data_IF_567142317944
#
_entry.id   IF_567142317944
#
_cell.length_a   1.000
_cell.length_b   1.000
_cell.length_c   1.000
_cell.angle_alpha   90.00
_cell.angle_beta   90.00
_cell.angle_gamma   90.00
#
_symmetry.space_group_name_H-M   'P 1'
#
loop_
_entity.id
_entity.type
_entity.pdbx_description
1 polymer ?
#
# COMPACT_ATOMS: atom_id res chain seq x y z
N UNK A 1 -30.27 79.96 -44.33
CA UNK A 1 -29.19 80.72 -44.12
C UNK A 1 -28.39 79.47 -43.11
N UNK A 2 -27.45 79.37 -43.59
CA UNK A 2 -26.48 78.64 -42.92
C UNK A 2 -25.83 79.68 -42.29
N UNK A 3 -25.00 79.16 -41.16
CA UNK A 3 -23.40 78.56 -41.17
C UNK A 3 -23.26 77.68 -40.26
N UNK A 4 -22.32 76.69 -41.13
CA UNK A 4 -20.80 75.63 -40.81
C UNK A 4 -20.47 75.75 -38.95
N UNK A 5 -20.42 74.58 -38.64
CA UNK A 5 -19.21 74.55 -37.58
C UNK A 5 -18.41 72.96 -38.24
N UNK A 6 -17.16 73.11 -38.46
CA UNK A 6 -16.21 72.27 -38.65
C UNK A 6 -16.22 71.29 -37.51
N UNK A 7 -15.81 69.92 -37.43
CA UNK A 7 -15.61 69.19 -36.16
C UNK A 7 -13.99 69.30 -36.94
N UNK A 8 -13.08 68.96 -35.89
CA UNK A 8 -11.68 68.63 -35.91
C UNK A 8 -11.53 66.92 -36.19
N UNK A 9 -10.84 66.11 -37.27
CA UNK A 9 -10.31 65.50 -37.49
C UNK A 9 -9.56 64.85 -36.60
N UNK A 10 -9.65 63.86 -35.62
CA UNK A 10 -8.62 63.52 -34.80
C UNK A 10 -7.50 62.91 -35.60
N UNK A 11 -5.97 63.16 -35.30
CA UNK A 11 -5.37 62.28 -36.15
C UNK A 11 -4.93 60.67 -35.04
N UNK A 12 -4.94 59.62 -35.60
CA UNK A 12 -4.29 58.27 -35.19
C UNK A 12 -3.04 58.68 -34.65
N UNK A 13 -3.11 58.56 -33.67
CA UNK A 13 -1.41 59.14 -32.51
C UNK A 13 -0.80 57.54 -33.09
N UNK A 14 0.20 57.44 -33.79
CA UNK A 14 1.05 56.26 -34.02
C UNK A 14 1.62 55.92 -32.83
N UNK A 15 1.63 54.93 -32.02
CA UNK A 15 1.68 54.15 -31.28
C UNK A 15 3.21 53.59 -31.15
N UNK A 16 4.78 53.99 -30.58
CA UNK A 16 5.52 53.64 -31.11
C UNK A 16 6.18 52.20 -31.36
N UNK A 17 6.38 51.56 -32.09
CA UNK A 17 6.82 50.60 -32.65
C UNK A 17 8.03 49.89 -31.61
N UNK A 18 8.71 50.22 -31.00
CA UNK A 18 9.89 49.73 -29.90
C UNK A 18 9.12 49.22 -28.44
N UNK A 19 8.08 50.06 -27.94
CA UNK A 19 7.88 49.92 -26.98
C UNK A 19 7.16 48.53 -26.65
N UNK A 20 6.41 48.02 -27.68
CA UNK A 20 6.21 46.60 -27.65
C UNK A 20 7.12 45.68 -27.94
N UNK A 21 8.38 45.88 -28.05
CA UNK A 21 9.34 44.75 -28.37
C UNK A 21 10.22 44.71 -27.00
N UNK A 22 10.29 46.21 -26.47
CA UNK A 22 10.43 45.49 -24.91
C UNK A 22 9.74 44.93 -23.81
N UNK A 23 8.60 45.26 -23.87
CA UNK A 23 7.59 44.79 -23.47
C UNK A 23 7.58 42.67 -23.00
N UNK A 24 7.93 42.43 -24.82
CA UNK A 24 7.68 41.33 -24.99
C UNK A 24 8.98 40.40 -24.45
N UNK A 25 10.44 41.23 -24.93
CA UNK A 25 11.57 40.64 -24.23
C UNK A 25 11.20 40.47 -22.63
N UNK A 26 11.24 41.54 -21.69
CA UNK A 26 10.58 41.54 -20.43
C UNK A 26 9.93 39.94 -19.88
N UNK A 27 8.93 40.15 -20.47
CA UNK A 27 8.09 38.89 -20.35
C UNK A 27 8.66 38.00 -20.61
N UNK A 28 9.12 37.49 -21.81
CA UNK A 28 9.96 36.21 -22.27
C UNK A 28 11.23 36.41 -21.15
N UNK A 29 11.65 36.75 -20.02
CA UNK A 29 12.97 36.46 -19.63
C UNK A 29 12.32 36.69 -17.76
N UNK A 30 11.39 36.85 -17.59
CA UNK A 30 10.55 36.86 -16.53
C UNK A 30 10.01 35.74 -16.60
N UNK A 31 9.11 34.72 -17.68
CA UNK A 31 8.58 33.64 -17.78
C UNK A 31 10.18 32.32 -17.73
N UNK A 32 11.37 32.78 -18.26
CA UNK A 32 12.38 32.17 -17.61
C UNK A 32 13.12 32.02 -17.28
N UNK A 33 12.87 33.06 -16.01
CA UNK A 33 13.25 32.80 -14.76
C UNK A 33 12.17 31.96 -13.65
N UNK A 34 10.60 32.35 -13.93
CA UNK A 34 10.02 31.17 -13.61
C UNK A 34 9.91 30.23 -13.75
N UNK A 35 10.37 29.85 -14.78
CA UNK A 35 10.71 28.13 -15.18
C UNK A 35 12.00 27.37 -14.55
N UNK A 36 12.84 28.26 -14.42
CA UNK A 36 14.01 27.74 -13.83
C UNK A 36 13.94 28.11 -12.42
N UNK A 37 13.31 29.07 -11.66
CA UNK A 37 12.85 28.91 -10.12
C UNK A 37 11.71 27.47 -9.98
N UNK A 38 10.76 27.15 -10.86
CA UNK A 38 10.14 26.10 -10.89
C UNK A 38 11.20 24.45 -10.75
N UNK A 39 11.81 24.96 -11.47
CA UNK A 39 12.81 23.05 -11.58
C UNK A 39 13.74 23.01 -10.72
N UNK A 40 14.48 24.31 -9.89
CA UNK A 40 15.21 24.31 -8.81
C UNK A 40 14.12 24.21 -7.35
N UNK A 41 13.03 24.38 -7.46
CA UNK A 41 12.04 24.13 -6.78
C UNK A 41 11.28 22.68 -6.65
N UNK A 42 11.23 21.92 -7.89
CA UNK A 42 10.97 20.63 -8.11
C UNK A 42 12.17 19.45 -8.04
N UNK A 43 13.70 19.68 -7.89
CA UNK A 43 14.60 19.30 -8.05
C UNK A 43 15.02 19.33 -6.53
N UNK A 44 14.79 20.37 -5.60
CA UNK A 44 14.90 20.81 -4.07
C UNK A 44 13.46 19.73 -3.71
N UNK A 45 12.63 19.73 -4.25
CA UNK A 45 11.25 18.74 -3.15
C UNK A 45 11.58 17.15 -3.41
N UNK A 46 12.25 16.64 -4.59
CA UNK A 46 12.68 15.59 -5.03
C UNK A 46 13.91 15.15 -3.93
N UNK A 47 14.61 15.85 -4.21
CA UNK A 47 15.73 15.48 -3.25
C UNK A 47 15.57 15.29 -1.82
N UNK A 48 14.39 16.32 -1.39
CA UNK A 48 13.79 16.27 0.34
C UNK A 48 13.16 15.14 0.13
N UNK A 49 12.43 14.51 -0.70
CA UNK A 49 11.68 13.07 -1.09
C UNK A 49 12.47 12.05 -0.36
N UNK A 50 13.78 12.25 -0.94
CA UNK A 50 14.48 10.70 -0.86
C UNK A 50 15.59 11.50 0.36
N UNK A 51 15.92 12.29 0.67
CA UNK A 51 17.25 12.81 1.32
C UNK A 51 16.83 12.52 3.17
N UNK A 52 14.83 13.13 3.50
CA UNK A 52 14.35 13.14 4.89
C UNK A 52 14.39 11.67 5.05
N UNK A 53 13.92 10.80 4.52
CA UNK A 53 13.23 9.24 5.19
C UNK A 53 14.85 8.57 4.75
N UNK A 54 16.09 8.66 3.92
CA UNK A 54 17.40 8.28 4.52
C UNK A 54 18.02 8.72 5.42
N UNK A 55 17.82 10.18 5.88
CA UNK A 55 18.57 10.56 7.03
C UNK A 55 17.88 10.38 8.25
N UNK A 56 16.59 10.04 8.27
CA UNK A 56 16.04 9.49 9.63
C UNK A 56 16.16 8.05 9.38
N UNK A 57 15.88 7.08 8.57
CA UNK A 57 16.82 5.83 9.00
C UNK A 57 18.11 5.65 9.21
N UNK A 58 19.22 6.40 8.55
CA UNK A 58 20.33 6.55 9.33
C UNK A 58 20.38 7.28 10.56
N UNK A 59 20.05 7.96 10.95
CA UNK A 59 19.80 8.93 11.95
C UNK A 59 19.16 7.49 13.19
N UNK A 60 18.19 6.40 13.26
CA UNK A 60 17.94 5.80 13.80
C UNK A 60 18.63 4.58 13.98
N UNK A 61 19.62 4.21 13.34
CA UNK A 61 20.30 3.29 12.91
C UNK A 61 21.56 3.49 13.92
N UNK A 62 21.99 4.76 13.70
CA UNK A 62 23.60 5.70 14.63
C UNK A 62 23.04 5.53 16.33
N UNK A 63 21.58 6.04 16.26
CA UNK A 63 21.39 5.95 17.78
C UNK A 63 21.04 4.31 18.40
N UNK A 64 20.81 3.56 17.80
CA UNK A 64 20.50 2.29 17.76
C UNK A 64 22.40 1.99 18.14
N UNK A 65 23.38 1.98 17.54
CA UNK A 65 24.48 1.51 17.05
C UNK A 65 25.28 2.41 18.83
N UNK A 66 24.79 4.05 18.63
CA UNK A 66 25.39 4.31 20.11
C UNK A 66 24.48 3.75 21.31
N UNK A 67 23.60 3.54 21.19
CA UNK A 67 23.25 2.67 22.61
C UNK A 67 24.26 1.41 22.87
N UNK A 68 24.21 0.75 21.89
CA UNK A 68 24.72 -0.80 22.23
C UNK A 68 26.24 -0.23 22.66
N UNK A 69 27.00 0.58 21.56
CA UNK A 69 28.51 1.13 21.88
C UNK A 69 28.58 1.82 23.66
N UNK A 70 27.52 2.21 23.94
CA UNK A 70 27.40 3.13 25.15
C UNK A 70 27.38 2.00 26.51
N UNK A 71 26.90 0.58 26.05
CA UNK A 71 26.99 -0.49 27.09
C UNK A 71 25.12 -0.18 27.89
N UNK A 72 24.29 1.00 26.97
CA UNK A 72 23.06 1.56 28.16
C UNK A 72 22.27 -0.03 28.13
N UNK A 73 22.27 -0.92 27.06
CA UNK A 73 21.57 -2.11 27.25
C UNK A 73 23.01 -2.81 26.86
N UNK A 74 22.73 -4.00 27.67
CA UNK A 74 23.50 -5.35 27.31
C UNK A 74 23.50 -6.02 26.04
N UNK A 75 24.76 -6.11 25.33
CA UNK A 75 24.84 -6.67 23.59
C UNK A 75 23.99 -8.00 23.74
N UNK A 76 23.93 -9.02 24.23
CA UNK A 76 23.18 -10.13 24.40
C UNK A 76 21.60 -9.93 24.53
N UNK A 77 21.08 -8.70 24.93
CA UNK A 77 20.00 -8.15 24.61
C UNK A 77 19.57 -7.52 23.59
N UNK A 78 20.22 -6.20 23.08
CA UNK A 78 20.33 -5.75 21.92
C UNK A 78 21.53 -5.86 21.28
N UNK A 79 21.10 -6.84 20.25
CA UNK A 79 23.09 -6.79 19.25
C UNK A 79 22.83 -5.46 18.77
N UNK A 80 24.39 -5.53 17.69
CA UNK A 80 24.54 -4.04 17.24
C UNK A 80 23.74 -4.63 15.54
N UNK A 81 23.44 -3.49 14.80
CA UNK A 81 22.99 -3.68 13.51
C UNK A 81 24.15 -4.34 12.68
N UNK A 82 25.46 -3.96 12.95
CA UNK A 82 26.43 -4.83 12.48
C UNK A 82 26.27 -6.74 12.39
N UNK A 83 26.17 -6.75 13.93
CA UNK A 83 25.65 -8.38 14.24
C UNK A 83 24.96 -8.94 13.47
N UNK A 84 23.86 -8.00 13.32
CA UNK A 84 22.38 -8.76 12.66
C UNK A 84 22.35 -8.72 11.46
N UNK A 85 23.19 -7.84 10.75
CA UNK A 85 23.63 -8.24 9.29
C UNK A 85 24.57 -9.16 9.35
N UNK A 86 25.75 -9.27 10.16
CA UNK A 86 26.11 -10.57 10.14
C UNK A 86 25.49 -11.77 10.71
N UNK A 87 24.95 -12.35 11.44
CA UNK A 87 23.21 -13.28 11.42
C UNK A 87 22.98 -13.24 10.11
N UNK A 88 22.53 -12.42 9.30
CA UNK A 88 21.30 -12.31 8.31
C UNK A 88 22.78 -13.06 7.43
N UNK A 89 23.89 -12.78 6.95
CA UNK A 89 24.97 -13.22 6.32
C UNK A 89 25.20 -14.79 6.52
N UNK A 90 25.37 -14.88 7.93
CA UNK A 90 25.79 -16.71 8.18
C UNK A 90 24.58 -17.51 7.92
N UNK A 91 23.60 -17.12 8.46
CA UNK A 91 22.07 -18.04 8.14
C UNK A 91 21.97 -18.17 6.89
N UNK A 92 22.43 -17.75 5.78
CA UNK A 92 21.52 -16.58 4.62
C UNK A 92 20.98 -18.44 4.10
N UNK A 93 21.56 -19.75 3.60
CA UNK A 93 21.00 -20.45 3.13
C UNK A 93 19.62 -21.25 4.04
N UNK A 94 19.78 -21.14 5.30
CA UNK A 94 18.78 -21.58 6.13
C UNK A 94 17.20 -20.34 6.17
N UNK A 95 17.96 -19.10 6.53
CA UNK A 95 16.50 -18.22 6.31
C UNK A 95 16.08 -18.18 4.61
N UNK A 96 16.77 -18.53 4.05
CA UNK A 96 15.86 -18.99 2.47
C UNK A 96 15.02 -19.97 2.38
N UNK A 97 15.43 -21.08 3.31
CA UNK A 97 14.51 -21.91 3.01
C UNK A 97 13.27 -22.07 4.06
N UNK A 98 13.90 -20.74 5.23
CA UNK A 98 12.57 -20.85 5.56
C UNK A 98 11.42 -19.55 5.57
N UNK A 99 12.30 -18.90 4.85
CA UNK A 99 11.17 -17.97 3.62
C UNK A 99 10.35 -18.51 2.83
N UNK A 100 11.19 -19.35 2.00
CA UNK A 100 10.23 -19.71 1.11
C UNK A 100 8.73 -21.06 1.77
N UNK A 101 9.09 -21.56 2.90
CA UNK A 101 8.36 -22.05 3.74
C UNK A 101 7.02 -21.03 4.17
N UNK A 102 7.43 -20.02 4.86
CA UNK A 102 6.59 -18.91 5.16
C UNK A 102 5.93 -17.68 4.04
N UNK A 103 6.28 -17.78 3.12
CA UNK A 103 6.18 -17.17 1.79
C UNK A 103 5.07 -18.34 0.77
N UNK A 104 4.91 -19.52 0.90
CA UNK A 104 4.54 -20.11 0.46
C UNK A 104 3.14 -20.57 1.45
N UNK A 105 2.81 -20.09 2.17
CA UNK A 105 1.67 -20.18 3.74
C UNK A 105 1.02 -18.90 3.04
N UNK A 106 1.78 -17.90 3.31
CA UNK A 106 1.11 -16.39 2.91
C UNK A 106 0.77 -16.47 1.95
N UNK A 107 1.36 -16.45 0.62
CA UNK A 107 0.55 -16.50 -1.18
C UNK A 107 -0.63 -17.32 -0.88
N UNK A 108 -0.33 -18.70 -0.63
CA UNK A 108 -1.80 -19.57 -0.77
C UNK A 108 -2.96 -18.95 0.29
N UNK A 109 -2.33 -18.75 1.48
CA UNK A 109 -3.65 -17.59 2.23
C UNK A 109 -4.16 -16.91 2.17
N UNK A 110 -3.19 -15.63 1.35
CA UNK A 110 -3.48 -14.54 0.62
C UNK A 110 -4.36 -14.50 -0.81
N UNK A 111 -4.00 -15.38 -1.36
CA UNK A 111 -4.87 -15.95 -2.85
C UNK A 111 -6.40 -16.40 -2.25
N UNK A 112 -6.58 -17.64 -1.56
CA UNK A 112 -7.59 -17.69 -0.81
C UNK A 112 -8.38 -16.94 -0.44
N UNK A 113 -7.60 -16.25 0.63
CA UNK A 113 -8.83 -15.46 1.62
C UNK A 113 -9.29 -14.11 0.64
N UNK A 114 -8.12 -13.74 -0.33
CA UNK A 114 -8.97 -12.99 -1.42
C UNK A 114 -9.97 -13.64 -2.31
N UNK A 115 -9.80 -14.63 -2.54
CA UNK A 115 -11.18 -15.38 -3.61
C UNK A 115 -12.29 -15.33 -2.79
N UNK A 116 -11.72 -15.86 -1.10
CA UNK A 116 -13.31 -15.65 -0.47
C UNK A 116 -13.76 -14.36 -0.05
N UNK A 117 -12.73 -13.49 0.42
CA UNK A 117 -13.21 -12.02 0.02
C UNK A 117 -14.39 -11.13 -0.94
N UNK A 118 -13.52 -11.51 -1.90
CA UNK A 118 -14.25 -11.32 -3.09
C UNK A 118 -15.86 -12.05 -3.18
N UNK A 119 -15.56 -12.82 -3.06
CA UNK A 119 -16.85 -13.85 -3.17
C UNK A 119 -18.21 -13.36 -2.14
N UNK A 120 -17.79 -12.93 -1.03
CA UNK A 120 -18.52 -12.39 -0.08
C UNK A 120 -18.93 -11.40 0.06
N UNK A 121 -18.12 -10.49 -0.87
CA UNK A 121 -18.34 -8.59 -1.01
C UNK A 121 -19.25 -8.88 -1.70
N UNK A 122 -18.91 -9.37 -3.01
CA UNK A 122 -20.22 -9.49 -4.14
C UNK A 122 -21.53 -10.22 -4.07
N UNK A 123 -21.62 -10.78 -3.39
CA UNK A 123 -22.92 -11.76 -2.99
C UNK A 123 -23.69 -10.45 -1.54
N UNK A 124 -22.48 -10.05 -1.03
CA UNK A 124 -22.98 -8.77 0.04
C UNK A 124 -23.77 -7.39 -0.86
N UNK A 125 -23.13 -7.11 -2.12
CA UNK A 125 -23.51 -6.29 -2.85
C UNK A 125 -24.87 -6.66 -3.48
N UNK A 126 -24.86 -8.06 -3.88
CA UNK A 126 -25.96 -8.50 -4.70
C UNK A 126 -27.39 -8.58 -4.25
N UNK A 127 -27.15 -9.25 -2.52
CA UNK A 127 -28.26 -9.69 -1.98
C UNK A 127 -28.03 -8.48 -0.73
N UNK A 128 -29.12 -7.90 -0.59
CA UNK A 128 -29.52 -6.84 0.58
C UNK A 128 -29.59 -7.53 1.88
N UNK A 129 -30.15 -9.12 1.60
CA UNK A 129 -30.59 -9.92 3.26
C UNK A 129 -29.26 -10.06 3.45
N UNK A 130 -27.83 -10.88 2.77
CA UNK A 130 -26.97 -10.78 2.71
C UNK A 130 -25.58 -10.13 3.40
N UNK A 131 -26.21 -8.81 2.70
CA UNK A 131 -25.24 -7.69 3.54
C UNK A 131 -25.92 -7.36 4.83
N UNK A 132 -26.97 -7.41 4.98
CA UNK A 132 -27.77 -7.01 6.83
C UNK A 132 -27.10 -8.32 7.52
N UNK A 133 -27.21 -9.32 7.29
CA UNK A 133 -26.95 -10.80 8.00
C UNK A 133 -25.29 -10.42 8.32
N UNK A 134 -24.31 -10.63 7.16
CA UNK A 134 -23.20 -10.61 6.95
C UNK A 134 -21.88 -9.22 7.70
N UNK A 135 -22.58 -8.08 7.40
CA UNK A 135 -22.01 -7.14 7.91
C UNK A 135 -21.65 -7.18 9.31
N UNK A 136 -22.43 -7.20 10.37
CA UNK A 136 -22.23 -7.46 11.81
C UNK A 136 -21.40 -8.78 12.28
N UNK A 137 -21.30 -9.86 11.08
CA UNK A 137 -20.48 -10.72 11.28
C UNK A 137 -18.82 -10.56 11.23
N UNK A 138 -19.15 -9.71 10.12
CA UNK A 138 -17.50 -9.63 9.30
C UNK A 138 -17.00 -8.14 10.44
N UNK A 139 -17.95 -7.16 11.02
CA UNK A 139 -17.78 -6.32 11.99
C UNK A 139 -17.18 -6.73 13.12
N UNK A 140 -17.85 -7.95 13.42
CA UNK A 140 -17.68 -8.45 14.93
C UNK A 140 -16.04 -9.26 14.84
N UNK A 141 -15.97 -10.47 13.44
CA UNK A 141 -14.67 -11.22 13.21
C UNK A 141 -13.21 -10.11 13.27
N UNK A 142 -13.19 -8.90 12.99
CA UNK A 142 -12.36 -8.11 13.05
C UNK A 142 -11.66 -7.97 14.74
N UNK A 143 -12.34 -8.12 15.63
CA UNK A 143 -11.75 -8.02 17.11
C UNK A 143 -11.72 -9.58 17.49
N UNK A 144 -11.61 -10.66 17.07
CA UNK A 144 -10.91 -11.57 17.31
C UNK A 144 -9.80 -11.62 17.03
N UNK A 145 -8.80 -11.49 18.42
CA UNK A 145 -7.25 -11.94 17.66
C UNK A 145 -6.79 -13.14 16.96
N UNK A 146 -6.55 -13.02 16.05
CA UNK A 146 -5.93 -13.96 15.20
C UNK A 146 -4.88 -14.97 16.01
N UNK A 147 -4.24 -14.38 16.93
CA UNK A 147 -2.94 -15.47 18.15
C UNK A 147 -4.23 -16.03 19.31
N UNK A 148 -5.03 -15.79 19.30
CA UNK A 148 -5.93 -16.71 19.81
C UNK A 148 -6.93 -17.85 19.92
N UNK A 149 -7.03 -17.56 17.74
CA UNK A 149 -7.79 -18.65 17.23
C UNK A 149 -6.52 -20.02 16.71
N UNK A 150 -5.18 -19.63 16.64
CA UNK A 150 -4.55 -20.18 16.28
C UNK A 150 -3.82 -21.66 16.61
N UNK A 151 -4.08 -21.35 18.43
CA UNK A 151 -3.91 -22.87 18.86
C UNK A 151 -5.44 -23.78 18.69
N UNK A 152 -6.36 -23.06 18.10
CA UNK A 152 -7.60 -24.17 18.10
C UNK A 152 -7.39 -25.07 16.79
N UNK A 153 -6.76 -24.03 15.84
CA UNK A 153 -6.56 -24.27 14.17
C UNK A 153 -5.73 -25.48 14.27
N UNK A 154 -4.74 -25.63 15.27
CA UNK A 154 -3.81 -26.52 14.90
C UNK A 154 -4.46 -27.79 16.32
N UNK A 155 -5.19 -27.57 16.96
CA UNK A 155 -5.80 -28.88 17.72
C UNK A 155 -7.09 -29.61 16.45
N UNK A 156 -7.47 -28.58 15.74
CA UNK A 156 -8.50 -28.95 14.65
C UNK A 156 -7.90 -29.70 13.58
N UNK A 157 -6.83 -29.09 12.65
CA UNK A 157 -5.97 -29.22 12.04
C UNK A 157 -4.89 -29.98 12.10
N UNK A 158 -3.88 -30.44 12.74
CA UNK A 158 -2.74 -30.75 13.63
C UNK A 158 -1.88 -30.02 13.02
N UNK A 159 -0.58 -30.50 12.99
CA UNK A 159 0.62 -29.53 12.76
C UNK A 159 1.02 -29.87 11.07
N UNK A 160 0.69 -28.68 10.06
CA UNK A 160 1.03 -28.63 8.58
C UNK A 160 0.47 -27.94 8.27
N UNK A 161 0.65 -27.89 6.60
CA UNK A 161 0.17 -26.43 5.83
C UNK A 161 -1.25 -26.01 6.65
N UNK A 162 -2.16 -26.77 6.56
CA UNK A 162 -3.27 -26.83 6.59
C UNK A 162 -4.34 -25.54 7.63
N UNK A 163 -3.68 -25.57 9.26
CA UNK A 163 -3.66 -24.47 10.01
C UNK A 163 -3.05 -23.24 9.70
N UNK A 164 -2.03 -23.36 9.15
CA UNK A 164 -1.02 -22.17 8.67
C UNK A 164 -1.76 -21.43 7.25
N UNK A 165 -2.39 -22.19 6.59
CA UNK A 165 -2.73 -21.29 5.76
C UNK A 165 -4.51 -20.87 6.25
N UNK A 166 -5.01 -21.92 6.61
CA UNK A 166 -6.92 -21.12 7.61
C UNK A 166 -6.54 -19.86 8.07
N UNK A 167 -5.45 -19.56 8.85
CA UNK A 167 -5.12 -18.58 9.65
C UNK A 167 -5.19 -17.34 8.62
N UNK A 168 -3.87 -17.82 8.06
CA UNK A 168 -3.37 -16.71 6.98
C UNK A 168 -5.34 -16.06 5.83
N UNK A 169 -5.56 -17.15 5.70
CA UNK A 169 -7.37 -16.62 5.15
C UNK A 169 -7.92 -15.96 6.12
N UNK A 170 -8.24 -16.11 7.47
CA UNK A 170 -9.05 -15.45 8.52
C UNK A 170 -8.82 -13.86 8.56
N UNK A 171 -7.53 -13.81 8.61
CA UNK A 171 -6.72 -12.35 8.73
C UNK A 171 -6.75 -12.25 7.28
N UNK A 172 -6.50 -12.22 6.31
CA UNK A 172 -6.71 -11.54 5.18
C UNK A 172 -7.78 -11.58 4.21
N UNK A 173 -9.08 -12.44 4.55
CA UNK A 173 -10.18 -11.97 3.86
C UNK A 173 -10.75 -10.90 4.33
N UNK A 174 -11.12 -10.87 5.25
CA UNK A 174 -11.63 -9.52 5.72
C UNK A 174 -11.47 -7.76 5.32
N UNK A 175 -9.83 -7.66 5.37
CA UNK A 175 -9.40 -6.23 4.97
C UNK A 175 -10.08 -6.13 3.62
N UNK A 176 -10.47 -7.09 2.59
CA UNK A 176 -10.39 -7.06 0.87
C UNK A 176 -12.47 -7.24 1.11
N UNK A 177 -12.66 -8.06 2.10
CA UNK A 177 -14.38 -7.78 1.74
C UNK A 177 -14.82 -6.79 2.43
N UNK A 178 -13.99 -5.91 3.44
CA UNK A 178 -14.97 -4.58 3.98
C UNK A 178 -14.25 -3.38 2.97
N UNK A 179 -13.52 -3.87 2.26
CA UNK A 179 -12.75 -2.84 1.25
C UNK A 179 -13.37 -2.52 -0.13
N UNK A 180 -13.66 -3.96 -0.50
CA UNK A 180 -14.76 -3.94 -1.75
C UNK A 180 -15.81 -3.78 -1.48
N UNK A 181 -16.56 -4.10 -0.54
CA UNK A 181 -18.23 -3.73 -0.05
C UNK A 181 -18.05 -1.96 0.20
N UNK A 182 -17.10 -1.41 0.62
CA UNK A 182 -16.94 -0.13 0.54
C UNK A 182 -16.36 1.01 -0.80
N UNK A 183 -16.16 -0.01 -1.82
CA UNK A 183 -15.83 0.44 -3.18
C UNK A 183 -17.10 -0.15 -4.07
N UNK A 184 -17.76 -0.73 -3.51
CA UNK A 184 -19.08 -1.08 -4.59
C UNK A 184 -19.97 -0.03 -3.78
N UNK A 185 -19.98 0.44 -2.59
CA UNK A 185 -21.12 1.47 -2.25
C UNK A 185 -20.86 2.76 -2.17
N UNK A 186 -19.17 3.34 -2.77
CA UNK A 186 -19.13 4.71 -3.02
C UNK A 186 -19.56 4.99 -4.78
N UNK A 187 -20.26 3.91 -5.16
CA UNK A 187 -20.49 4.45 -6.41
C UNK A 187 -21.64 5.85 -6.80
N UNK A 188 -21.24 6.58 -7.70
CA UNK A 188 -22.44 7.36 -7.68
C UNK A 188 -23.72 7.17 -7.70
N UNK A 189 -24.99 6.97 -7.55
CA UNK A 189 -25.87 6.47 -7.35
C UNK A 189 -26.78 7.04 -9.16
N UNK A 190 -26.50 8.48 -9.09
CA UNK A 190 -26.66 8.68 -10.03
C UNK A 190 -26.22 8.15 -11.75
N UNK A 191 -24.85 7.60 -11.43
CA UNK A 191 -24.85 6.84 -12.87
C UNK A 191 -24.99 5.48 -12.83
N UNK A 192 -25.77 5.08 -11.86
CA UNK A 192 -25.94 3.29 -11.31
C UNK A 192 -27.98 3.95 -12.25
N UNK A 193 -28.35 5.11 -11.82
CA UNK A 193 -29.88 5.53 -12.22
C UNK A 193 -29.92 5.61 -14.09
N UNK A 194 -28.68 6.47 -14.18
CA UNK A 194 -28.38 6.58 -15.57
C UNK A 194 -28.35 5.10 -16.42
N UNK A 195 -27.47 4.30 -16.17
CA UNK A 195 -26.98 3.03 -16.67
C UNK A 195 -28.68 1.63 -16.83
N UNK A 196 -30.14 2.39 -15.48
CA UNK A 196 -30.70 1.65 -15.62
C UNK A 196 -31.66 2.35 -16.67
N UNK A 197 -31.96 4.00 -16.63
CA UNK A 197 -32.66 4.15 -17.84
C UNK A 197 -32.15 4.37 -19.36
N UNK A 198 -31.25 3.49 -19.41
CA UNK A 198 -30.48 3.13 -20.82
C UNK A 198 -30.68 1.19 -20.71
N UNK A 199 -31.47 0.98 -19.87
CA UNK A 199 -31.40 -0.43 -19.47
C UNK A 199 -30.41 -0.93 -19.68
N UNK A 200 -29.32 -0.96 -19.01
CA UNK A 200 -28.69 -1.64 -18.58
C UNK A 200 -28.95 -2.80 -17.89
N UNK A 201 -28.74 -4.03 -17.76
CA UNK A 201 -28.75 -5.14 -17.17
C UNK A 201 -27.66 -5.03 -15.64
N UNK A 202 -28.16 -5.41 -14.49
CA UNK A 202 -27.19 -5.81 -13.54
C UNK A 202 -25.79 -6.38 -13.66
N UNK A 203 -26.18 -7.31 -14.50
CA UNK A 203 -24.79 -7.67 -14.35
C UNK A 203 -23.85 -6.82 -15.35
N UNK A 204 -24.23 -5.87 -15.98
CA UNK A 204 -23.60 -4.86 -17.06
C UNK A 204 -23.48 -3.49 -15.77
N UNK A 205 -24.50 -3.23 -15.26
CA UNK A 205 -24.17 -2.37 -13.67
C UNK A 205 -22.73 -2.48 -13.15
N UNK A 206 -22.95 -3.73 -12.71
CA UNK A 206 -21.27 -4.30 -11.99
C UNK A 206 -20.27 -4.51 -12.71
N UNK A 207 -20.18 -5.37 -13.82
CA UNK A 207 -18.90 -4.75 -14.39
C UNK A 207 -18.47 -3.65 -15.27
N UNK A 208 -19.55 -2.62 -15.64
CA UNK A 208 -18.64 -1.87 -15.96
C UNK A 208 -18.82 -0.28 -15.11
N UNK A 209 -19.39 -0.46 -14.29
CA UNK A 209 -19.26 0.69 -13.28
C UNK A 209 -19.01 0.06 -11.73
N UNK A 210 -19.88 -0.35 -11.18
CA UNK A 210 -18.93 -0.71 -9.88
C UNK A 210 -18.34 -1.73 -9.33
N UNK A 211 -17.29 -2.62 -10.29
CA UNK A 211 -16.36 -2.97 -10.45
C UNK A 211 -15.26 -2.52 -10.48
N UNK A 212 -14.98 -1.77 -11.85
CA UNK A 212 -14.22 -0.43 -12.06
C UNK A 212 -13.67 0.21 -10.89
N UNK A 213 -14.87 0.85 -10.36
CA UNK A 213 -14.89 1.77 -9.35
C UNK A 213 -14.53 1.77 -8.32
N UNK A 214 -14.46 -0.22 -7.56
CA UNK A 214 -14.29 -0.63 -6.66
C UNK A 214 -12.53 -1.12 -6.72
N UNK A 215 -12.15 -0.97 -7.76
CA UNK A 215 -10.71 -1.84 -8.22
C UNK A 215 -9.78 -1.34 -7.22
N UNK A 216 -9.93 0.15 -6.62
CA UNK A 216 -8.69 0.99 -5.80
C UNK A 216 -9.14 0.86 -4.25
N UNK A 217 -9.96 0.51 -3.74
CA UNK A 217 -10.32 0.10 -2.84
C UNK A 217 -10.02 -1.42 -2.59
N UNK A 218 -10.10 -2.42 -3.72
CA UNK A 218 -9.64 -3.72 -3.66
C UNK A 218 -8.18 -3.93 -3.57
N UNK A 219 -7.64 -2.98 -4.13
CA UNK A 219 -5.82 -2.65 -4.16
C UNK A 219 -5.29 -2.45 -2.58
N UNK A 220 -6.16 -0.95 -2.63
CA UNK A 220 -6.15 -0.92 -0.24
C UNK A 220 -6.80 -1.66 0.07
N UNK A 221 -7.68 -3.06 0.29
CA UNK A 221 -7.61 -4.00 1.15
C UNK A 221 -6.87 -4.86 0.42
N UNK A 222 -5.80 -5.09 -0.61
CA UNK A 222 -5.52 -6.18 -0.77
C UNK A 222 -3.81 -6.08 -0.18
N UNK A 223 -3.62 -4.74 -0.27
CA UNK A 223 -1.82 -4.16 0.20
C UNK A 223 -2.32 -4.60 1.91
N UNK A 224 -3.20 -4.22 2.47
CA UNK A 224 -3.23 -4.72 4.18
C UNK A 224 -3.47 -5.65 4.30
N UNK A 225 -4.24 -6.74 3.45
CA UNK A 225 -3.81 -8.40 3.43
C UNK A 225 -2.77 -8.70 3.11
N UNK A 226 -1.73 -8.28 2.56
CA UNK A 226 -0.46 -8.44 1.91
C UNK A 226 0.53 -8.96 3.05
N UNK A 227 0.25 -7.72 3.98
CA UNK A 227 0.77 -7.47 5.10
C UNK A 227 0.52 -8.50 6.17
N UNK A 228 -1.13 -8.39 6.38
CA UNK A 228 -1.12 -9.77 7.41
C UNK A 228 -1.05 -10.63 7.06
N UNK A 229 -0.96 -11.30 5.79
CA UNK A 229 -0.50 -12.48 5.30
C UNK A 229 0.87 -13.06 5.80
N UNK A 230 1.92 -12.33 5.47
CA UNK A 230 3.29 -12.85 6.49
C UNK A 230 2.80 -12.71 7.84
N UNK A 231 2.23 -11.87 8.73
CA UNK A 231 2.35 -11.87 9.99
C UNK A 231 1.76 -13.29 10.12
N UNK A 232 0.59 -13.41 9.67
CA UNK A 232 -1.06 -14.48 10.40
C UNK A 232 0.46 -15.69 10.19
N UNK A 233 0.70 -15.78 8.82
CA UNK A 233 1.90 -17.25 8.75
C UNK A 233 3.12 -17.53 9.92
N UNK A 234 3.70 -15.90 10.37
CA UNK A 234 4.66 -16.05 11.26
C UNK A 234 3.82 -16.79 12.67
N UNK A 235 2.80 -15.89 12.60
CA UNK A 235 1.69 -16.67 14.11
C UNK A 235 1.41 -18.01 14.15
N UNK A 236 1.14 -18.36 13.29
CA UNK A 236 0.42 -19.81 13.09
C UNK A 236 1.96 -20.59 12.97
N UNK A 237 3.25 -20.49 12.51
CA UNK A 237 4.94 -21.11 12.45
C UNK A 237 5.04 -20.60 14.36
N UNK A 238 4.84 -19.94 14.85
CA UNK A 238 5.12 -19.80 16.69
C UNK A 238 4.25 -21.49 17.17
N UNK A 239 3.19 -21.61 16.84
CA UNK A 239 2.44 -22.47 17.71
C UNK A 239 2.99 -24.08 17.08
N UNK A 240 3.73 -24.27 15.95
CA UNK A 240 4.18 -25.31 15.74
C UNK A 240 4.82 -25.62 14.32
N UNK A 241 5.27 -26.30 13.57
CA UNK A 241 5.62 -26.77 12.17
C UNK A 241 7.31 -26.97 12.44
N UNK A 242 7.53 -27.43 11.16
CA UNK A 242 9.15 -28.14 10.82
C UNK A 242 9.55 -26.69 10.35
N UNK A 243 9.04 -26.16 9.50
CA UNK A 243 9.69 -25.43 8.89
C UNK A 243 8.74 -23.70 8.97
N UNK A 244 9.57 -22.26 8.38
CA UNK A 244 9.09 -21.18 8.12
C UNK A 244 9.91 -20.20 9.51
N UNK A 245 10.11 -19.14 8.81
CA UNK A 245 10.34 -18.11 9.89
C UNK A 245 10.13 -17.99 11.36
N UNK A 246 9.28 -18.35 11.65
CA UNK A 246 8.34 -17.84 12.79
C UNK A 246 8.91 -19.25 13.99
N UNK A 247 9.23 -20.65 13.13
CA UNK A 247 9.80 -21.46 13.64
C UNK A 247 11.28 -21.56 13.74
N UNK A 248 11.78 -20.94 13.10
CA UNK A 248 13.44 -20.23 12.78
C UNK A 248 13.68 -19.51 14.31
N UNK A 249 12.30 -18.05 14.52
CA UNK A 249 12.47 -17.41 15.54
C UNK A 249 12.39 -17.97 17.24
N UNK A 250 11.64 -19.24 17.23
CA UNK A 250 11.13 -19.66 18.35
C UNK A 250 12.28 -20.74 18.68
N UNK A 251 13.09 -21.16 17.80
CA UNK A 251 14.69 -22.00 18.14
C UNK A 251 15.76 -20.86 18.95
N UNK A 252 15.52 -19.86 17.77
CA UNK A 252 16.73 -18.42 18.30
C UNK A 252 16.37 -18.26 19.66
N UNK A 253 15.07 -17.91 19.85
CA UNK A 253 14.68 -17.53 21.13
C UNK A 253 14.92 -17.98 21.95
N UNK A 254 14.79 -19.52 21.99
CA UNK A 254 15.22 -20.24 23.17
C UNK A 254 16.73 -20.46 23.49
N UNK A 255 17.78 -20.33 22.52
CA UNK A 255 19.44 -20.88 22.27
C UNK A 255 19.62 -18.88 23.02
N UNK A 256 18.43 -18.11 23.08
CA UNK A 256 19.48 -16.39 23.20
C UNK A 256 20.24 -16.20 22.26
N UNK A 257 20.16 -16.76 20.78
CA UNK A 257 20.35 -15.86 20.14
C UNK A 257 19.84 -14.59 19.52
N UNK A 258 19.82 -13.72 19.79
CA UNK A 258 19.53 -12.66 19.80
C UNK A 258 19.98 -11.72 18.69
N UNK A 259 20.76 -11.57 18.09
CA UNK A 259 21.27 -11.01 16.64
C UNK A 259 20.03 -12.02 15.65
N UNK A 260 20.77 -13.15 16.00
CA UNK A 260 19.89 -14.06 14.90
C UNK A 260 18.39 -13.90 15.23
N UNK A 261 17.20 -13.62 16.34
CA UNK A 261 16.07 -13.31 16.24
C UNK A 261 15.86 -11.50 15.80
N UNK A 262 17.07 -10.95 16.08
CA UNK A 262 16.38 -9.67 15.49
C UNK A 262 17.00 -9.75 13.52
N UNK A 263 17.40 -10.75 13.16
CA UNK A 263 17.68 -10.91 12.06
C UNK A 263 16.79 -11.41 11.31
N UNK A 264 16.45 -12.66 11.72
CA UNK A 264 14.71 -12.68 11.30
C UNK A 264 13.48 -11.59 11.25
N UNK A 265 13.27 -10.49 12.08
CA UNK A 265 12.35 -9.50 11.99
C UNK A 265 12.94 -8.65 10.94
N UNK A 266 14.17 -8.48 10.61
CA UNK A 266 14.29 -7.29 9.38
C UNK A 266 13.79 -8.37 8.76
N UNK A 267 14.07 -9.69 7.95
CA UNK A 267 14.25 -10.63 6.87
C UNK A 267 12.41 -10.31 6.44
N UNK A 268 11.56 -10.58 8.00
CA UNK A 268 10.29 -10.63 8.02
C UNK A 268 9.44 -9.22 7.55
N UNK A 269 10.30 -8.19 7.85
CA UNK A 269 9.80 -7.27 7.89
C UNK A 269 10.21 -6.81 6.06
N UNK A 270 11.31 -7.06 5.69
CA UNK A 270 11.64 -6.77 4.50
C UNK A 270 10.25 -7.71 3.07
N UNK A 271 10.12 -9.05 3.44
CA UNK A 271 9.62 -9.60 2.43
C UNK A 271 7.97 -9.07 2.63
N UNK A 272 7.26 -8.37 3.99
CA UNK A 272 6.42 -7.71 4.00
C UNK A 272 6.37 -6.71 2.92
N UNK A 273 7.09 -5.75 3.36
CA UNK A 273 7.47 -4.71 2.14
C UNK A 273 7.56 -5.04 0.42
N UNK A 274 8.36 -6.52 0.57
CA UNK A 274 8.30 -7.17 -1.18
C UNK A 274 6.83 -7.21 -1.09
N UNK A 275 6.27 -8.14 -0.39
CA UNK A 275 4.71 -8.43 -0.88
C UNK A 275 3.77 -7.27 -0.92
N UNK A 276 4.01 -6.61 -0.31
CA UNK A 276 3.07 -5.25 -0.37
C UNK A 276 3.75 -4.44 -1.58
N UNK A 277 5.04 -4.45 -2.06
CA UNK A 277 5.58 -3.56 -3.34
C UNK A 277 4.84 -4.24 -4.64
N UNK A 278 4.23 -5.91 -4.62
CA UNK A 278 4.19 -6.46 -5.58
C UNK A 278 2.76 -6.58 -5.66
N UNK A 279 1.73 -6.18 -4.82
CA UNK A 279 0.82 -5.74 -4.92
C UNK A 279 0.39 -4.18 -5.73
N UNK A 280 1.51 -3.73 -5.53
CA UNK A 280 1.29 -2.03 -5.91
C UNK A 280 1.49 -2.20 -7.25
N UNK A 281 2.60 -2.89 -7.65
CA UNK A 281 3.14 -3.42 -8.64
C UNK A 281 1.72 -4.51 -10.02
N UNK A 282 1.32 -5.17 -9.00
CA UNK A 282 -0.08 -5.20 -9.92
C UNK A 282 -0.99 -4.16 -10.05
N UNK A 283 -1.47 -3.66 -9.34
CA UNK A 283 -2.19 -2.34 -8.90
C UNK A 283 -1.36 -1.52 -10.17
N UNK A 284 -0.70 -1.08 -10.57
CA UNK A 284 -0.29 -0.52 -11.31
C UNK A 284 -0.54 -1.12 -13.24
N UNK A 285 -0.85 -2.30 -12.60
CA UNK A 285 -0.58 -3.28 -14.31
C UNK A 285 -2.15 -2.75 -14.78
N UNK A 286 -3.00 -3.17 -13.20
CA UNK A 286 -4.62 -3.71 -13.46
C UNK A 286 -5.50 -2.28 -13.92
N UNK A 287 -4.62 -1.11 -13.39
CA UNK A 287 -5.24 0.08 -13.75
C UNK A 287 -4.08 1.03 -14.25
N UNK A 288 -4.21 1.19 -15.18
CA UNK A 288 -3.07 1.93 -16.46
C UNK A 288 -3.88 3.06 -16.40
N UNK A 289 -5.47 3.41 -16.37
CA UNK A 289 -5.89 4.87 -16.64
C UNK A 289 -5.69 6.23 -15.11
N UNK A 290 -5.45 5.17 -14.22
CA UNK A 290 -4.55 6.01 -12.98
C UNK A 290 -3.43 6.92 -13.42
N UNK A 291 -2.68 6.74 -14.46
CA UNK A 291 -1.18 7.12 -14.62
C UNK A 291 -1.59 8.76 -15.58
N UNK A 292 -2.69 8.53 -16.32
CA UNK A 292 -3.05 9.41 -17.03
C UNK A 292 -3.25 11.00 -15.90
N UNK A 293 -4.54 10.44 -15.01
CA UNK A 293 -4.77 11.72 -14.36
C UNK A 293 -3.37 12.15 -13.53
N UNK A 294 -2.55 11.53 -12.99
CA UNK A 294 -0.90 11.52 -12.36
C UNK A 294 -0.24 12.40 -12.86
N UNK A 295 -0.68 12.58 -14.35
CA UNK A 295 0.68 14.03 -15.24
C UNK A 295 -0.37 15.28 -15.16
N UNK A 296 -1.72 15.30 -15.01
CA UNK A 296 -2.34 16.61 -15.08
C UNK A 296 -2.26 17.18 -13.83
N UNK A 297 -2.14 16.64 -12.39
CA UNK A 297 -1.83 17.08 -11.35
C UNK A 297 -0.37 17.57 -11.11
#
# INVERSE_FOLDING_TARGET
MDPHSSEPKAEPTATPAGEKDGASRQEGVAEGERARARERRERRARRRRVAVPTLTVACILAVWQAVVAFGIVPNFLLPSPVQVVYALAADASLLAMHSAATLTEAALGLVIGTGVGFVVAVLMDRFQTVSLALDPIVTVSQTIPTVAIAPLLVLWFGYGLAPKVVLVVISTFFPITVSLVGGFRSVDPDLIDLMRTMRASRWQIFWKVKMPAALDQFFSGLRISATYAIVGAVIAEWLGGFSGLGVYMTRVRKSFAYDRMFAVIILISVLSLALMGLVDWLQRIAMPWKRAERKED
#
